data_IF_420981309156
#
_entry.id   IF_420981309156
#
_cell.length_a   1.000
_cell.length_b   1.000
_cell.length_c   1.000
_cell.angle_alpha   90.00
_cell.angle_beta   90.00
_cell.angle_gamma   90.00
#
_symmetry.space_group_name_H-M   'P 1'
#
loop_
_entity.id
_entity.type
_entity.pdbx_description
1 polymer ?
#
# COMPACT_ATOMS: atom_id res chain seq x y z
N UNK A 1 6.00 3.57 14.53
CA UNK A 1 5.89 2.14 14.37
C UNK A 1 7.14 1.84 12.66
N UNK A 2 7.97 1.12 12.55
CA UNK A 2 8.70 1.06 11.50
C UNK A 2 7.95 -0.33 11.10
N UNK A 3 7.34 0.06 9.92
CA UNK A 3 6.94 -1.94 8.93
C UNK A 3 8.51 -2.05 8.13
N UNK A 4 9.05 -2.60 8.39
CA UNK A 4 9.98 -2.93 7.72
C UNK A 4 9.66 -3.77 6.16
N UNK A 5 10.10 -3.44 5.37
CA UNK A 5 10.20 -3.56 3.98
C UNK A 5 8.89 -5.57 4.01
N UNK A 6 8.19 -5.18 3.40
CA UNK A 6 7.56 -7.13 2.97
C UNK A 6 6.99 -7.07 1.69
N UNK A 7 6.94 -8.21 1.09
CA UNK A 7 6.65 -8.38 0.18
C UNK A 7 4.64 -9.85 -0.42
N UNK A 8 4.26 -8.88 -1.01
CA UNK A 8 3.02 -9.50 -1.34
C UNK A 8 2.82 -10.36 -2.95
N UNK A 9 2.19 -11.17 -3.20
CA UNK A 9 1.64 -12.09 -4.24
C UNK A 9 0.69 -11.96 -4.77
N UNK A 10 0.93 -11.36 -6.01
CA UNK A 10 -0.66 -10.59 -5.88
C UNK A 10 -0.76 -11.13 -7.81
N UNK A 11 -2.03 -11.49 -8.33
CA UNK A 11 -2.29 -11.80 -9.48
C UNK A 11 -2.82 -10.52 -10.73
N UNK A 12 -1.61 -9.97 -11.43
CA UNK A 12 -1.95 -9.12 -12.24
C UNK A 12 -2.02 -9.53 -13.93
N UNK A 13 -2.46 -8.41 -14.93
CA UNK A 13 -2.56 -8.94 -16.25
C UNK A 13 -1.34 -9.64 -16.71
N UNK A 14 0.33 -9.91 -16.20
CA UNK A 14 0.97 -10.34 -16.84
C UNK A 14 1.39 -11.85 -15.82
N UNK A 15 0.58 -11.93 -14.99
CA UNK A 15 0.65 -13.83 -14.46
C UNK A 15 0.62 -12.94 -12.75
N UNK A 16 1.18 -14.16 -11.85
CA UNK A 16 1.63 -14.03 -10.51
C UNK A 16 2.83 -13.19 -9.75
N UNK A 17 2.68 -11.79 -9.92
CA UNK A 17 3.77 -11.05 -9.66
C UNK A 17 3.78 -10.81 -8.15
N UNK A 18 5.57 -10.71 -7.55
CA UNK A 18 5.77 -10.24 -6.03
C UNK A 18 6.10 -8.97 -6.28
N UNK A 19 5.36 -8.12 -5.21
CA UNK A 19 5.55 -6.96 -5.25
C UNK A 19 6.14 -6.50 -3.77
N UNK A 20 7.49 -6.13 -3.78
CA UNK A 20 8.16 -5.53 -2.75
C UNK A 20 7.41 -4.13 -2.34
N UNK A 21 7.06 -3.72 -0.90
CA UNK A 21 5.94 -2.70 0.05
C UNK A 21 6.96 -2.30 0.94
N UNK A 22 7.27 -1.16 0.57
CA UNK A 22 7.87 -0.09 1.90
C UNK A 22 7.26 0.65 2.14
N UNK A 23 6.58 0.74 3.62
CA UNK A 23 5.89 2.17 4.03
C UNK A 23 6.56 3.45 4.25
N UNK A 24 5.88 4.11 3.70
CA UNK A 24 6.36 5.41 3.36
C UNK A 24 7.17 6.17 4.90
N UNK A 25 8.08 6.99 5.38
CA UNK A 25 8.34 7.64 6.55
C UNK A 25 6.82 8.05 7.34
N UNK A 26 7.20 8.21 8.74
CA UNK A 26 6.27 8.74 9.45
C UNK A 26 6.12 10.11 9.38
N UNK A 27 7.25 11.15 8.98
CA UNK A 27 6.82 12.25 8.38
C UNK A 27 6.50 12.85 7.29
N UNK A 28 6.57 12.06 6.23
CA UNK A 28 5.69 12.24 4.86
C UNK A 28 4.28 11.58 5.02
N UNK A 29 4.19 10.81 5.76
CA UNK A 29 2.62 10.34 5.90
C UNK A 29 2.00 11.23 7.01
N UNK A 30 2.20 11.87 8.26
CA UNK A 30 2.05 13.15 8.80
C UNK A 30 1.73 14.43 8.19
N UNK A 31 2.58 14.86 7.09
CA UNK A 31 2.41 15.95 6.33
C UNK A 31 1.12 16.10 5.63
N UNK A 32 0.84 14.46 4.92
CA UNK A 32 -0.69 14.15 4.20
C UNK A 32 -1.61 14.15 4.82
N UNK A 33 -1.44 13.63 6.04
CA UNK A 33 -2.57 13.21 7.13
C UNK A 33 -3.12 11.46 6.37
N UNK A 34 -2.33 10.91 5.25
CA UNK A 34 -2.60 9.49 4.30
C UNK A 34 -1.65 8.91 4.34
N UNK A 35 -2.36 7.71 4.60
CA UNK A 35 -0.82 6.31 4.95
C UNK A 35 -0.41 6.30 3.11
N UNK A 36 0.92 6.13 3.17
CA UNK A 36 1.64 6.18 2.17
C UNK A 36 2.00 4.70 1.58
N UNK A 37 2.54 3.98 0.68
CA UNK A 37 3.49 2.88 0.20
C UNK A 37 4.06 2.91 -0.56
N UNK A 38 5.29 2.73 -0.84
CA UNK A 38 5.93 2.27 -2.45
C UNK A 38 5.57 1.31 -2.24
N UNK A 39 5.58 0.51 -3.91
CA UNK A 39 5.46 -0.45 -3.97
C UNK A 39 6.47 -0.29 -5.56
N UNK A 40 7.77 -1.74 -5.49
CA UNK A 40 8.56 -2.10 -6.53
C UNK A 40 7.90 -3.40 -6.81
N UNK A 41 7.79 -3.35 -8.35
CA UNK A 41 7.56 -4.50 -9.02
C UNK A 41 7.83 -4.88 -10.45
N UNK A 42 8.04 -5.81 -11.45
CA UNK A 42 8.28 -5.71 -12.37
C UNK A 42 7.09 -6.01 -13.02
N UNK A 43 6.56 -4.91 -14.03
CA UNK A 43 5.70 -4.84 -15.13
C UNK A 43 5.60 -5.98 -16.53
N UNK A 44 6.46 -6.55 -16.75
CA UNK A 44 6.50 -7.75 -17.89
C UNK A 44 7.53 -6.87 -18.70
N UNK A 45 7.83 -5.74 -18.58
CA UNK A 45 9.12 -5.15 -19.39
C UNK A 45 10.07 -4.14 -18.90
N UNK A 46 9.98 -3.90 -17.20
CA UNK A 46 10.68 -3.32 -16.61
C UNK A 46 10.65 -2.82 -15.48
N UNK A 47 11.48 -2.78 -14.41
CA UNK A 47 10.74 -2.97 -12.98
C UNK A 47 10.53 -1.14 -12.31
N UNK A 48 9.39 -1.69 -11.98
CA UNK A 48 8.57 0.15 -12.18
C UNK A 48 7.94 -0.21 -10.45
N UNK A 49 8.30 1.21 -9.94
CA UNK A 49 8.12 2.02 -8.54
C UNK A 49 7.37 3.19 -8.87
N UNK A 50 6.07 2.44 -8.02
CA UNK A 50 4.92 3.65 -7.73
C UNK A 50 4.51 4.07 -6.10
N UNK A 51 3.82 4.80 -5.83
CA UNK A 51 3.39 5.15 -4.47
C UNK A 51 2.08 4.84 -4.45
N UNK A 52 1.16 4.15 -3.47
CA UNK A 52 0.18 3.96 -3.45
C UNK A 52 -0.15 5.01 -1.89
N UNK A 53 -1.74 5.58 -1.82
CA UNK A 53 -1.76 5.61 -0.92
C UNK A 53 -3.48 4.91 -0.55
N UNK A 54 -3.93 5.09 0.65
CA UNK A 54 -5.06 4.89 1.36
C UNK A 54 -5.47 5.62 1.51
N UNK A 55 -6.71 6.08 1.14
CA UNK A 55 -7.75 7.18 1.39
C UNK A 55 -9.44 6.83 1.89
N UNK A 56 -9.97 7.26 3.25
CA UNK A 56 -11.31 6.62 3.32
C UNK A 56 -11.39 5.31 2.74
N UNK A 57 -10.55 4.64 2.94
CA UNK A 57 -10.81 2.96 2.69
C UNK A 57 -10.24 2.78 0.96
N UNK A 58 -10.03 3.49 -0.09
CA UNK A 58 -9.89 3.38 -1.28
C UNK A 58 -8.20 3.30 -1.49
N UNK A 59 -7.59 2.00 -2.43
CA UNK A 59 -6.39 2.88 -2.68
C UNK A 59 -6.44 3.43 -3.94
N UNK A 60 -5.42 4.61 -4.10
CA UNK A 60 -5.37 5.26 -5.11
C UNK A 60 -4.01 5.42 -5.43
N UNK A 61 -3.22 5.36 -6.92
CA UNK A 61 -1.90 6.25 -6.83
C UNK A 61 -1.83 7.61 -6.66
N UNK A 62 -0.96 7.58 -5.72
CA UNK A 62 -0.82 9.24 -5.12
C UNK A 62 -0.24 10.02 -6.11
N UNK A 63 0.04 9.91 -7.19
CA UNK A 63 0.52 10.80 -8.35
C UNK A 63 -0.70 11.19 -9.18
N UNK A 64 -1.39 10.38 -9.43
CA UNK A 64 -2.66 10.26 -10.36
C UNK A 64 -3.85 11.19 -9.56
N UNK A 65 -3.47 11.91 -8.72
CA UNK A 65 -4.82 12.84 -8.18
C UNK A 65 -4.70 14.09 -8.64
N UNK A 66 -3.86 14.46 -9.41
CA UNK A 66 -4.16 16.35 -9.56
C UNK A 66 -4.95 16.11 -11.17
N UNK A 67 -5.59 15.00 -11.49
CA UNK A 67 -6.20 15.53 -12.62
C UNK A 67 -8.03 14.99 -12.77
N UNK A 68 -8.36 14.78 -11.09
CA UNK A 68 -10.03 14.36 -11.24
C UNK A 68 -10.50 15.22 -10.70
N UNK A 69 -10.21 16.25 -9.67
CA UNK A 69 -10.83 17.12 -9.17
C UNK A 69 -9.64 18.41 -8.52
N UNK A 70 -10.72 19.62 -9.01
CA UNK A 70 -9.62 20.76 -8.25
C UNK A 70 -8.93 21.83 -9.13
N UNK A 71 -9.22 22.92 -9.66
CA UNK A 71 -8.62 23.86 -9.73
C UNK A 71 -7.12 23.77 -8.39
N UNK A 72 -5.92 24.33 -8.67
CA UNK A 72 -4.94 24.99 -8.02
C UNK A 72 -3.87 23.21 -7.75
N UNK A 73 -2.93 23.70 -8.91
CA UNK A 73 -1.35 23.76 -9.00
C UNK A 73 -0.36 23.26 -9.44
N UNK A 74 -0.23 24.27 -10.62
CA UNK A 74 0.46 24.07 -11.48
C UNK A 74 2.13 23.61 -11.04
N UNK A 75 2.57 22.69 -11.09
CA UNK A 75 3.81 22.20 -10.95
C UNK A 75 4.18 21.49 -12.53
N UNK A 76 3.75 22.03 -13.52
CA UNK A 76 3.83 21.29 -14.81
C UNK A 76 5.04 21.17 -15.29
N UNK A 77 5.92 20.65 -15.06
CA UNK A 77 7.36 20.56 -15.20
C UNK A 77 8.15 19.39 -15.18
N UNK A 78 7.42 17.86 -14.87
CA UNK A 78 8.18 16.98 -15.57
C UNK A 78 6.58 15.39 -15.39
N UNK A 79 5.29 15.78 -16.07
CA UNK A 79 4.47 14.58 -16.01
C UNK A 79 3.54 14.82 -17.26
N UNK A 80 4.17 14.75 -18.39
CA UNK A 80 3.33 14.32 -19.52
C UNK A 80 3.79 13.47 -20.37
N UNK A 81 4.39 12.29 -19.72
CA UNK A 81 4.74 11.06 -19.87
C UNK A 81 4.25 9.56 -19.21
N UNK A 82 3.61 9.69 -17.97
CA UNK A 82 3.05 8.81 -17.15
C UNK A 82 2.19 8.18 -17.22
N UNK A 83 2.44 7.07 -18.43
CA UNK A 83 1.20 6.06 -18.70
C UNK A 83 1.70 5.22 -17.28
N UNK A 84 0.73 4.73 -16.49
CA UNK A 84 0.83 4.79 -15.28
C UNK A 84 0.74 2.74 -15.89
N UNK A 85 1.52 1.60 -15.53
CA UNK A 85 1.52 0.63 -16.08
C UNK A 85 0.25 -0.55 -15.67
N UNK A 86 -0.27 0.10 -14.45
CA UNK A 86 -1.28 -0.61 -13.50
C UNK A 86 -2.57 -0.04 -13.51
N UNK A 87 -4.00 -0.85 -14.03
CA UNK A 87 -4.99 -0.61 -13.90
C UNK A 87 -5.67 -0.31 -12.92
N UNK A 88 -6.49 0.60 -12.68
CA UNK A 88 -7.50 0.85 -11.29
C UNK A 88 -7.77 -0.41 -10.85
N UNK A 89 -8.19 -1.69 -11.54
CA UNK A 89 -8.62 -2.75 -10.78
C UNK A 89 -7.21 -3.43 -10.14
N UNK A 90 -5.99 -3.67 -10.97
CA UNK A 90 -4.62 -3.76 -10.57
C UNK A 90 -4.65 -3.25 -9.24
N UNK A 91 -4.32 -1.79 -8.88
CA UNK A 91 -3.82 -0.93 -7.63
C UNK A 91 -5.44 -1.63 -6.53
N UNK A 92 -6.54 -1.74 -7.00
CA UNK A 92 -6.99 -2.20 -5.72
C UNK A 92 -6.96 -2.88 -5.74
N UNK A 93 -6.63 -4.21 -6.47
CA UNK A 93 -5.97 -5.42 -5.97
C UNK A 93 -4.72 -5.68 -4.68
N UNK A 94 -4.01 -4.72 -5.04
CA UNK A 94 -2.27 -4.27 -4.42
C UNK A 94 -2.64 -4.17 -3.13
N UNK A 95 -3.55 -3.02 -3.25
CA UNK A 95 -4.28 -2.47 -2.08
C UNK A 95 -4.95 -3.36 -0.93
N UNK A 96 -5.86 -4.03 -1.59
CA UNK A 96 -6.06 -5.14 -0.87
C UNK A 96 -5.33 -6.42 -0.33
N UNK A 97 -3.88 -6.84 -1.06
CA UNK A 97 -3.07 -7.30 -0.20
C UNK A 97 -2.15 -6.95 0.75
N UNK A 98 -2.08 -5.58 0.06
CA UNK A 98 -1.32 -4.95 1.73
C UNK A 98 -2.24 -4.62 2.64
N UNK A 99 -3.26 -4.40 2.50
CA UNK A 99 -4.26 -4.08 3.70
C UNK A 99 -4.37 -5.50 4.65
N UNK A 100 -4.73 -6.47 3.79
CA UNK A 100 -4.63 -8.18 4.56
C UNK A 100 -3.27 -8.28 5.13
N UNK A 101 -2.60 -8.23 4.41
CA UNK A 101 -1.29 -8.13 5.38
C UNK A 101 -1.11 -7.39 6.31
N UNK A 102 -1.38 -5.85 6.55
CA UNK A 102 -1.48 -4.96 7.89
C UNK A 102 -2.39 -5.58 8.63
N UNK A 103 -3.55 -6.22 8.45
CA UNK A 103 -4.40 -6.84 9.43
C UNK A 103 -4.10 -7.78 10.17
N UNK A 104 -3.18 -9.20 9.25
CA UNK A 104 -2.95 -10.13 9.95
C UNK A 104 -1.58 -9.80 10.51
N UNK A 105 -0.40 -8.90 10.81
CA UNK A 105 0.14 -8.60 11.40
C UNK A 105 -0.04 -7.72 12.73
N UNK A 106 -1.19 -6.29 12.91
CA UNK A 106 -1.61 -6.41 13.76
C UNK A 106 -2.26 -7.61 14.49
N UNK A 107 -3.59 -8.03 14.13
CA UNK A 107 -4.07 -9.36 14.76
C UNK A 107 -2.85 -10.07 15.26
N UNK A 108 -2.04 -10.09 14.64
CA UNK A 108 -0.27 -11.72 15.23
C UNK A 108 -0.40 -10.63 16.84
N UNK A 109 -0.16 -9.40 16.18
CA UNK A 109 0.32 -8.07 17.88
C UNK A 109 -0.51 -8.40 18.79
N UNK A 110 -1.67 -8.38 18.56
CA UNK A 110 -2.94 -8.09 19.58
C UNK A 110 -3.26 -9.56 19.88
N UNK A 111 -2.98 -10.46 19.21
CA UNK A 111 -3.30 -12.18 20.37
C UNK A 111 -1.99 -12.08 21.22
N UNK A 112 -0.42 -11.34 21.19
CA UNK A 112 0.19 -11.61 22.20
C UNK A 112 -0.01 -10.78 23.18
N UNK A 113 -1.15 -10.09 23.06
CA UNK A 113 -1.80 -9.12 23.97
C UNK A 113 -3.03 -9.83 25.51
N UNK A 114 -3.75 -10.95 24.30
CA UNK A 114 -4.49 -11.44 24.87
C UNK A 114 -3.43 -12.45 25.79
N UNK A 115 -3.62 -12.32 27.42
CA UNK A 115 -3.45 -13.43 28.34
C UNK A 115 -3.96 -14.49 28.17
N UNK A 116 -3.46 -15.73 27.57
CA UNK A 116 -3.62 -16.77 28.16
C UNK A 116 -4.79 -16.88 29.40
N UNK A 117 -5.70 -17.31 29.50
CA UNK A 117 -6.63 -17.16 30.40
C UNK A 117 -6.26 -18.50 31.39
N UNK A 118 -5.82 -18.46 32.85
CA UNK A 118 -5.15 -19.57 33.01
C UNK A 118 -6.58 -21.03 33.24
N UNK A 119 -5.85 -21.62 32.49
CA UNK A 119 -6.95 -23.23 32.66
C UNK A 119 -8.02 -22.85 33.82
N UNK A 120 -9.29 -23.42 33.68
CA UNK A 120 -9.91 -22.89 35.00
C UNK A 120 -9.22 -24.63 35.66
N UNK A 121 -8.74 -24.34 36.71
CA UNK A 121 -8.31 -25.30 37.70
C UNK A 121 -9.46 -25.69 38.52
N UNK A 122 -9.62 -27.12 37.64
CA UNK A 122 -10.80 -27.51 38.44
C UNK A 122 -10.30 -28.25 39.93
N UNK A 123 -10.71 -27.86 40.83
CA UNK A 123 -10.48 -28.76 41.92
C UNK A 123 -11.81 -27.83 43.03
#
# INVERSE_FOLDING_TARGET
MIVDDFFVDVQLAQGLTRIQVEEATPYEQAVLNILLFTIDFYNGKSFTTLTLQLENGNWHLHDNRFTDDTDQLHFHEFWEDYNCPLTRHEISTIGAAISNYMVVQLVSRMSLFVASLPNPAVN
#
